data_IF_844026830307
#
_entry.id   IF_844026830307
#
_cell.length_a   1.000
_cell.length_b   1.000
_cell.length_c   1.000
_cell.angle_alpha   90.00
_cell.angle_beta   90.00
_cell.angle_gamma   90.00
#
_symmetry.space_group_name_H-M   'P 1'
#
loop_
_entity.id
_entity.type
_entity.pdbx_description
1 polymer ?
#
# COMPACT_ATOMS: atom_id res chain seq x y z
N UNK A 1 15.84 26.20 11.70
CA UNK A 1 16.11 24.27 11.95
C UNK A 1 16.24 23.90 10.41
N UNK A 2 17.70 23.54 10.82
CA UNK A 2 18.72 22.65 10.04
C UNK A 2 17.60 21.03 9.65
N UNK A 3 17.47 21.05 8.18
CA UNK A 3 16.93 19.80 8.02
C UNK A 3 18.14 18.81 8.39
N UNK A 4 17.48 17.91 9.23
CA UNK A 4 18.44 16.73 9.55
C UNK A 4 18.74 15.66 7.94
N UNK A 5 20.42 15.89 7.85
CA UNK A 5 20.87 15.29 7.12
C UNK A 5 20.01 13.79 6.57
N UNK A 6 20.04 13.77 5.90
CA UNK A 6 19.45 12.21 5.23
C UNK A 6 20.64 11.16 5.11
N UNK A 7 20.44 10.37 6.29
CA UNK A 7 21.42 9.14 6.21
C UNK A 7 21.38 8.25 5.17
N UNK A 8 22.20 8.70 4.36
CA UNK A 8 22.72 7.51 3.07
C UNK A 8 23.22 6.03 3.47
N UNK A 9 23.66 5.62 4.98
CA UNK A 9 24.50 4.52 5.65
C UNK A 9 23.85 3.21 4.97
N UNK A 10 22.51 2.84 4.08
CA UNK A 10 21.71 2.37 3.90
C UNK A 10 21.16 2.26 2.74
N UNK A 11 20.72 1.22 1.85
CA UNK A 11 20.18 1.64 0.45
C UNK A 11 19.00 1.49 0.94
N UNK A 12 18.21 2.29 -0.13
CA UNK A 12 17.01 3.36 -0.08
C UNK A 12 16.37 2.29 -0.68
N UNK A 13 14.86 2.27 -0.90
CA UNK A 13 14.10 1.99 -1.07
C UNK A 13 12.57 2.15 -1.20
N UNK A 14 12.01 2.17 -2.31
CA UNK A 14 10.71 3.33 -3.11
C UNK A 14 9.52 1.99 -2.75
N UNK A 15 8.70 1.84 -1.75
CA UNK A 15 7.92 0.83 -1.71
C UNK A 15 6.69 1.17 -1.35
N UNK A 16 5.35 0.86 -1.67
CA UNK A 16 4.10 1.56 -1.41
C UNK A 16 3.03 0.38 -1.64
N UNK A 17 1.84 0.85 -0.77
CA UNK A 17 0.47 -0.04 -0.79
C UNK A 17 -0.24 0.54 -2.42
N UNK A 18 -1.08 -0.30 -2.87
CA UNK A 18 -1.45 -0.56 -3.88
C UNK A 18 -3.56 -1.33 -3.09
N UNK A 19 -3.99 -1.39 -4.33
CA UNK A 19 -5.26 -1.97 -3.91
C UNK A 19 -7.00 -1.78 -4.00
N UNK A 20 -7.66 -2.40 -3.92
CA UNK A 20 -8.98 -1.06 -3.49
C UNK A 20 -9.09 -0.42 -2.49
N UNK A 21 -10.44 0.25 -2.38
CA UNK A 21 -10.86 1.17 -1.70
C UNK A 21 -10.98 0.36 -0.31
N UNK A 22 -10.98 0.57 0.97
CA UNK A 22 -11.71 -0.04 2.08
C UNK A 22 -10.85 -1.47 1.86
N UNK A 23 -10.04 -1.94 1.51
CA UNK A 23 -9.23 -3.16 2.15
C UNK A 23 -7.86 -2.53 2.71
N UNK A 24 -8.07 -2.00 3.52
CA UNK A 24 -6.93 -1.59 4.54
C UNK A 24 -5.48 -1.00 3.84
N UNK A 25 -5.19 -0.09 2.88
CA UNK A 25 -4.26 -0.15 2.33
C UNK A 25 -3.61 1.39 3.61
N UNK A 26 -3.74 2.54 4.10
CA UNK A 26 -3.48 3.08 4.95
C UNK A 26 -3.51 2.93 6.59
N UNK A 27 -4.61 2.17 7.07
CA UNK A 27 -4.30 1.05 8.21
C UNK A 27 -2.95 0.27 7.95
N UNK A 28 -3.01 -0.40 6.94
CA UNK A 28 -1.71 -1.27 6.79
C UNK A 28 -0.51 0.15 7.02
N UNK A 29 -0.35 0.86 6.56
CA UNK A 29 0.88 2.15 6.46
C UNK A 29 1.19 2.28 7.71
N UNK A 30 -0.54 2.78 8.54
CA UNK A 30 -0.16 3.31 10.07
C UNK A 30 0.59 2.38 10.77
N UNK A 31 0.10 0.98 11.00
CA UNK A 31 0.62 0.26 11.62
C UNK A 31 2.00 -0.13 11.26
N UNK A 32 2.37 -0.38 9.84
CA UNK A 32 4.29 -0.76 9.52
C UNK A 32 4.78 0.81 10.80
N UNK A 33 4.21 2.24 10.13
CA UNK A 33 4.98 3.22 11.14
C UNK A 33 4.53 3.28 13.04
N UNK A 34 4.01 2.07 12.98
CA UNK A 34 3.71 2.53 14.64
C UNK A 34 4.88 1.38 15.27
N UNK A 35 4.50 0.62 13.98
CA UNK A 35 5.70 -0.94 14.91
C UNK A 35 7.04 -0.81 14.56
N UNK A 36 7.29 0.12 13.36
CA UNK A 36 8.71 0.83 13.69
C UNK A 36 9.46 1.70 14.51
N UNK A 37 7.89 2.34 14.82
CA UNK A 37 8.27 3.81 15.84
C UNK A 37 8.48 3.12 17.18
N UNK A 38 7.67 2.29 17.74
CA UNK A 38 8.45 1.40 18.86
C UNK A 38 9.82 0.51 18.75
N UNK A 39 10.40 0.48 17.69
CA UNK A 39 11.43 0.30 17.67
C UNK A 39 12.45 1.29 17.21
N UNK A 40 12.10 2.00 17.62
CA UNK A 40 12.99 3.75 17.31
C UNK A 40 13.35 3.59 15.89
N UNK A 41 13.09 3.24 14.82
CA UNK A 41 13.02 3.09 13.13
C UNK A 41 12.34 3.76 12.05
N UNK A 42 11.14 4.80 13.36
CA UNK A 42 10.35 5.44 12.29
C UNK A 42 9.92 6.92 13.46
N UNK A 43 8.85 7.91 12.87
CA UNK A 43 8.64 8.67 13.65
C UNK A 43 7.17 8.03 13.27
N UNK A 44 5.96 7.99 14.16
CA UNK A 44 4.76 7.30 14.96
C UNK A 44 4.22 8.89 14.08
N UNK A 45 3.19 7.85 12.72
CA UNK A 45 1.99 8.42 12.22
C UNK A 45 1.00 7.66 12.26
N UNK A 46 0.00 8.68 12.59
CA UNK A 46 -1.47 8.41 12.80
C UNK A 46 -2.25 7.97 11.38
N UNK A 47 -3.34 7.36 11.36
CA UNK A 47 -4.06 7.19 10.61
C UNK A 47 -4.64 8.60 9.80
N UNK A 48 -5.02 9.62 10.45
CA UNK A 48 -5.18 10.96 10.35
C UNK A 48 -4.64 11.62 9.90
N UNK A 49 -2.68 11.32 10.49
CA UNK A 49 -2.06 12.15 9.77
C UNK A 49 -1.13 11.67 8.22
N UNK A 50 -1.75 10.88 8.61
CA UNK A 50 -1.68 9.83 6.92
C UNK A 50 -2.29 10.75 5.42
N UNK A 51 -4.06 10.81 6.00
CA UNK A 51 -4.96 10.96 5.27
C UNK A 51 -5.15 12.56 5.79
N UNK A 52 -4.71 13.63 5.40
CA UNK A 52 -4.42 15.04 5.68
C UNK A 52 -5.70 15.90 5.42
N UNK A 53 -6.08 15.49 4.07
CA UNK A 53 -7.56 16.36 3.22
C UNK A 53 -8.45 16.29 4.03
N UNK A 54 -9.41 17.45 4.54
CA UNK A 54 -10.48 17.31 4.98
C UNK A 54 -11.63 16.30 4.44
N UNK A 55 -11.60 16.65 3.12
CA UNK A 55 -12.45 15.58 2.04
C UNK A 55 -11.93 14.11 2.08
N UNK A 56 -10.26 13.94 2.56
CA UNK A 56 -9.95 12.58 3.10
C UNK A 56 -10.83 12.30 4.54
N UNK A 57 -10.73 12.62 5.12
CA UNK A 57 -11.79 12.10 6.20
C UNK A 57 -12.60 12.10 6.37
N UNK A 58 -13.28 12.82 6.18
CA UNK A 58 -15.32 12.99 5.52
C UNK A 58 -15.38 11.72 4.79
N UNK A 59 -14.81 11.42 3.61
CA UNK A 59 -14.96 9.93 2.93
C UNK A 59 -14.81 8.52 3.54
N UNK A 60 -13.71 8.96 4.27
CA UNK A 60 -12.79 7.61 4.84
C UNK A 60 -12.06 7.15 3.23
N UNK A 61 -11.42 7.63 2.60
CA UNK A 61 -10.77 7.40 1.40
C UNK A 61 -9.32 8.46 0.97
N UNK A 62 -8.47 7.49 0.65
CA UNK A 62 -7.44 8.46 0.21
C UNK A 62 -7.34 8.91 -1.19
N UNK A 63 -7.42 9.91 -1.04
CA UNK A 63 -7.56 10.90 -1.97
C UNK A 63 -6.25 11.29 -2.90
N UNK A 64 -5.12 11.66 -2.18
CA UNK A 64 -3.40 12.03 -2.39
C UNK A 64 -2.55 10.99 -2.55
N UNK A 65 -1.63 11.12 -2.75
CA UNK A 65 -0.63 10.20 -2.08
C UNK A 65 0.05 10.70 -0.83
N UNK A 66 0.11 10.27 0.28
CA UNK A 66 1.13 9.74 1.61
C UNK A 66 2.26 9.90 1.26
N UNK A 67 3.31 9.78 2.18
CA UNK A 67 4.87 9.49 1.59
C UNK A 67 5.02 9.59 3.19
N UNK A 68 5.59 8.59 4.37
CA UNK A 68 6.32 7.98 5.01
C UNK A 68 7.09 7.39 5.00
N UNK A 69 7.90 7.43 6.02
CA UNK A 69 9.89 6.75 5.99
C UNK A 69 9.81 5.89 7.07
N UNK A 70 10.73 5.09 7.03
CA UNK A 70 11.11 3.94 7.91
C UNK A 70 12.00 3.53 8.21
N UNK A 71 12.87 2.96 8.66
CA UNK A 71 14.10 2.20 8.24
C UNK A 71 13.77 0.54 8.92
N UNK A 72 15.01 -0.66 7.96
CA UNK A 72 15.25 -1.75 8.87
C UNK A 72 16.65 -1.68 9.31
N UNK A 73 17.17 -2.26 9.94
CA UNK A 73 18.62 -2.67 10.06
C UNK A 73 19.47 -2.75 9.10
N UNK A 74 19.01 -2.99 7.76
CA UNK A 74 19.59 -3.28 6.31
C UNK A 74 19.09 -2.44 5.65
N UNK A 75 18.02 -1.52 5.62
CA UNK A 75 17.59 -0.77 4.49
C UNK A 75 16.31 0.60 4.88
N UNK A 76 16.34 1.68 4.24
CA UNK A 76 15.56 2.74 4.61
C UNK A 76 14.73 2.73 3.55
N UNK A 77 13.33 2.79 3.69
CA UNK A 77 12.12 2.74 2.75
C UNK A 77 11.75 4.00 2.51
N UNK A 78 11.20 4.91 1.71
CA UNK A 78 9.98 5.64 1.77
C UNK A 78 9.04 4.83 1.22
N UNK A 79 7.94 4.85 1.93
CA UNK A 79 6.75 4.22 2.25
C UNK A 79 5.86 4.98 1.16
N UNK A 80 5.04 5.24 -0.02
CA UNK A 80 3.65 5.55 -0.95
C UNK A 80 2.64 5.14 -0.62
N UNK A 81 1.39 5.80 0.22
CA UNK A 81 0.13 5.14 0.42
C UNK A 81 -0.55 5.94 -0.65
N UNK A 82 -0.95 4.67 -1.93
CA UNK A 82 -1.52 5.05 -2.84
C UNK A 82 -3.21 5.23 -3.19
N UNK A 83 -3.76 6.07 -3.49
CA UNK A 83 -5.63 6.20 -3.19
C UNK A 83 -5.74 4.75 -4.36
N UNK A 84 -7.10 4.59 -3.83
CA UNK A 84 -7.85 3.52 -4.02
C UNK A 84 -8.98 3.59 -5.05
N UNK A 85 -9.31 4.74 -4.99
CA UNK A 85 -10.82 4.75 -5.37
C UNK A 85 -10.43 5.33 -7.21
N UNK A 86 -11.90 4.63 -7.74
CA UNK A 86 -11.20 4.81 -9.02
C UNK A 86 -11.27 6.49 -9.76
N UNK A 87 -11.88 7.35 -8.98
CA UNK A 87 -11.95 8.36 -9.26
C UNK A 87 -10.53 9.24 -9.00
N UNK A 88 -9.58 8.64 -8.53
CA UNK A 88 -8.05 9.41 -8.79
C UNK A 88 -7.03 8.28 -8.89
N UNK A 89 -7.82 7.51 -10.03
CA UNK A 89 -6.56 7.16 -11.14
C UNK A 89 -5.40 7.52 -11.63
N UNK A 90 -5.12 9.05 -11.73
CA UNK A 90 -4.67 9.74 -11.61
C UNK A 90 -2.95 9.51 -10.65
N UNK A 91 -3.61 10.07 -9.44
CA UNK A 91 -2.64 10.39 -8.12
C UNK A 91 -1.92 8.60 -7.92
N UNK A 92 -2.59 7.79 -8.29
CA UNK A 92 -2.18 6.25 -7.93
C UNK A 92 -1.24 5.67 -9.13
N UNK A 93 -1.60 6.19 -10.13
CA UNK A 93 -0.30 6.54 -11.30
C UNK A 93 0.95 6.87 -10.56
N UNK A 94 0.84 8.40 -10.39
CA UNK A 94 1.98 9.15 -10.20
C UNK A 94 2.53 8.33 -8.78
N UNK A 95 1.98 7.99 -7.84
CA UNK A 95 2.50 6.94 -6.92
C UNK A 95 3.09 6.11 -7.18
N UNK A 96 2.24 5.11 -7.70
CA UNK A 96 2.71 3.73 -8.35
C UNK A 96 4.18 3.79 -9.10
N UNK A 97 4.67 4.95 -10.18
CA UNK A 97 5.85 5.34 -10.98
C UNK A 97 6.96 5.37 -10.27
N UNK A 98 6.52 5.67 -8.79
CA UNK A 98 7.91 5.89 -8.03
C UNK A 98 8.21 4.73 -7.36
N UNK A 99 7.87 3.75 -7.15
CA UNK A 99 7.90 2.64 -6.83
C UNK A 99 8.80 1.61 -7.16
N UNK A 100 9.70 1.24 -6.48
CA UNK A 100 10.72 -0.40 -6.71
C UNK A 100 10.09 -1.08 -6.46
N UNK A 101 8.82 -1.82 -5.09
CA UNK A 101 8.29 -1.98 -5.17
C UNK A 101 6.59 -2.18 -4.43
N UNK A 102 5.88 -2.93 -4.75
CA UNK A 102 3.95 -2.83 -4.38
C UNK A 102 3.46 -3.61 -3.46
N UNK A 103 2.96 -3.22 -2.39
CA UNK A 103 2.57 -4.34 -0.83
C UNK A 103 0.76 -3.95 -1.53
N UNK A 104 0.57 -5.11 -3.12
CA UNK A 104 -1.26 -5.09 -3.02
C UNK A 104 -1.91 -5.56 -1.75
N UNK A 105 -2.80 -5.12 -1.12
CA UNK A 105 -3.73 -5.59 -0.11
C UNK A 105 -4.80 -5.57 -0.36
N UNK A 106 -5.15 -6.92 -0.51
CA UNK A 106 -6.64 -7.53 -0.68
C UNK A 106 -7.20 -8.17 0.74
N UNK A 107 -8.58 -7.22 0.74
CA UNK A 107 -9.14 -8.03 2.02
C UNK A 107 -9.56 -9.59 1.92
N UNK A 108 -9.35 -10.16 2.62
CA UNK A 108 -9.96 -11.94 2.39
C UNK A 108 -11.08 -12.20 2.60
N UNK A 109 -12.17 -11.08 3.18
CA UNK A 109 -13.53 -11.28 3.00
C UNK A 109 -14.07 -11.07 2.02
N UNK A 110 -13.44 -10.20 1.02
CA UNK A 110 -14.15 -9.59 -0.47
C UNK A 110 -13.25 -10.39 -1.31
N UNK A 111 -11.89 -10.35 -1.58
CA UNK A 111 -11.08 -10.92 -2.08
C UNK A 111 -11.14 -9.89 -3.19
N UNK A 112 -10.15 -10.25 -4.23
CA UNK A 112 -9.46 -9.29 -5.36
C UNK A 112 -10.86 -8.63 -6.15
N UNK A 113 -10.62 -7.12 -6.14
CA UNK A 113 -12.12 -6.34 -6.12
C UNK A 113 -11.59 -6.00 -7.71
N UNK A 114 -12.35 -5.13 -8.16
CA UNK A 114 -12.52 -4.33 -9.93
C UNK A 114 -11.27 -3.15 -9.59
N UNK A 115 -11.24 -2.94 -8.86
CA UNK A 115 -9.36 -1.97 -8.46
C UNK A 115 -8.40 -2.68 -8.30
N UNK A 116 -8.44 -3.71 -7.40
CA UNK A 116 -7.33 -4.40 -7.62
C UNK A 116 -6.63 -5.30 -9.16
N UNK A 117 -7.72 -5.13 -9.46
CA UNK A 117 -7.17 -5.58 -11.55
C UNK A 117 -6.46 -4.21 -12.05
N UNK A 118 -7.06 -3.16 -11.60
CA UNK A 118 -6.62 -2.06 -12.36
C UNK A 118 -5.44 -1.71 -11.41
N UNK A 119 -4.86 -1.65 -10.52
CA UNK A 119 -3.90 -1.40 -9.63
C UNK A 119 -2.96 -2.55 -10.26
N UNK A 120 -3.29 -3.86 -10.49
CA UNK A 120 -1.97 -4.33 -11.02
C UNK A 120 -1.18 -3.68 -11.97
N UNK A 121 -2.72 -3.90 -13.08
CA UNK A 121 -1.72 -3.41 -13.94
C UNK A 121 -1.74 -2.27 -14.89
N UNK A 122 -2.00 -1.55 -13.59
CA UNK A 122 -1.50 0.39 -13.68
C UNK A 122 0.61 0.16 -13.13
N UNK A 123 0.37 -0.96 -12.21
CA UNK A 123 1.49 -0.90 -11.43
C UNK A 123 2.74 -1.60 -12.30
N UNK A 124 2.52 -2.46 -13.39
CA UNK A 124 3.04 -3.02 -14.25
C UNK A 124 3.10 -2.16 -15.49
N UNK A 125 2.52 -1.48 -15.85
CA UNK A 125 2.43 -0.48 -17.10
C UNK A 125 3.40 0.94 -16.90
N UNK A 126 3.73 0.67 -15.46
CA UNK A 126 4.44 2.33 -14.94
C UNK A 126 5.92 1.45 -14.67
N UNK A 127 6.42 0.30 -14.76
CA UNK A 127 7.31 -0.75 -14.74
C UNK A 127 7.70 -0.75 -13.19
N UNK A 128 6.80 -0.93 -11.93
CA UNK A 128 7.08 -1.44 -10.82
C UNK A 128 7.10 -2.65 -11.05
N UNK A 129 9.22 -3.29 -10.51
CA UNK A 129 9.64 -4.68 -10.47
C UNK A 129 8.76 -5.58 -10.09
N UNK A 130 8.31 -5.19 -8.41
CA UNK A 130 7.91 -6.31 -7.68
C UNK A 130 6.65 -5.80 -7.21
N UNK A 131 5.58 -6.74 -7.00
CA UNK A 131 4.05 -6.57 -6.01
C UNK A 131 3.96 -7.79 -5.22
N UNK A 132 4.23 -7.50 -4.20
CA UNK A 132 3.64 -8.90 -2.31
C UNK A 132 2.52 -8.51 -2.36
N UNK A 133 1.78 -9.75 -2.21
CA UNK A 133 0.43 -9.71 -1.55
C UNK A 133 0.24 -9.67 -0.45
N UNK A 134 -0.48 -8.83 0.54
CA UNK A 134 -0.69 -8.48 1.68
C UNK A 134 -2.23 -8.96 1.71
N UNK A 135 -2.23 -10.01 2.45
CA UNK A 135 -3.70 -10.75 2.94
C UNK A 135 -4.23 -10.07 3.84
N UNK A 136 -5.12 -8.74 4.16
CA UNK A 136 -5.92 -8.39 5.21
C UNK A 136 -7.07 -8.40 5.67
N UNK A 137 -7.39 -8.23 6.86
CA UNK A 137 -9.03 -8.71 7.09
C UNK A 137 -9.66 -10.32 7.12
N UNK A 138 -8.05 -10.91 8.12
CA UNK A 138 -8.17 -12.60 7.84
C UNK A 138 -8.97 -12.62 9.45
N UNK A 139 -9.73 -11.88 10.30
CA UNK A 139 -10.26 -12.31 11.19
C UNK A 139 -11.69 -11.82 11.46
N UNK A 140 -12.14 -11.96 9.79
CA UNK A 140 -13.59 -11.44 9.30
C UNK A 140 -14.39 -12.77 8.23
N UNK A 141 -13.10 -13.72 8.06
CA UNK A 141 -12.78 -15.19 7.38
C UNK A 141 -13.35 -16.62 8.23
N UNK A 142 -14.23 -16.90 8.40
CA UNK A 142 -14.30 -18.35 9.29
C UNK A 142 -13.62 -19.71 8.61
N UNK A 143 -13.68 -19.49 7.51
CA UNK A 143 -13.26 -20.72 6.81
C UNK A 143 -12.13 -20.98 6.14
N UNK A 144 -10.98 -21.86 6.76
CA UNK A 144 -9.66 -21.51 6.12
C UNK A 144 -9.48 -22.11 4.43
N UNK A 145 -10.10 -22.57 3.85
CA UNK A 145 -10.18 -22.83 2.79
C UNK A 145 -10.43 -21.56 1.69
N UNK A 146 -11.04 -20.53 2.23
CA UNK A 146 -12.07 -19.55 1.56
C UNK A 146 -10.40 -18.45 1.75
N UNK A 147 -9.32 -18.78 2.69
CA UNK A 147 -8.17 -17.76 2.67
C UNK A 147 -6.95 -18.19 1.69
N UNK A 148 -7.10 -19.67 1.11
CA UNK A 148 -6.41 -20.05 0.30
C UNK A 148 -6.76 -20.03 -1.11
N UNK A 149 -7.69 -19.03 -1.51
CA UNK A 149 -8.29 -18.86 -2.71
C UNK A 149 -7.65 -17.20 -2.87
N UNK A 150 -8.05 -16.27 -2.06
CA UNK A 150 -7.55 -15.05 -1.94
C UNK A 150 -5.93 -15.02 -3.09
N UNK A 151 -5.27 -15.28 -2.44
CA UNK A 151 -4.31 -15.26 -3.13
C UNK A 151 -3.75 -16.05 -4.50
N UNK A 152 -4.54 -17.02 -4.92
CA UNK A 152 -4.87 -17.97 -6.13
C UNK A 152 -5.23 -16.53 -7.44
N UNK A 153 -6.35 -15.89 -6.69
CA UNK A 153 -7.10 -14.99 -7.61
C UNK A 153 -6.24 -13.73 -8.06
N UNK A 154 -5.40 -13.83 -6.80
CA UNK A 154 -4.85 -12.33 -6.78
C UNK A 154 -3.92 -12.34 -8.02
N UNK A 155 -3.19 -13.93 -7.70
CA UNK A 155 -1.63 -13.96 -8.86
C UNK A 155 -2.37 -14.88 -10.18
N UNK A 156 -3.48 -15.61 -10.36
CA UNK A 156 -3.40 -15.44 -11.32
C UNK A 156 -3.38 -14.83 -12.54
N UNK A 157 -2.77 -15.20 -13.68
CA UNK A 157 -2.52 -14.38 -14.96
C UNK A 157 -4.30 -13.75 -15.22
N UNK A 158 -4.38 -12.22 -15.36
CA UNK A 158 -5.54 -11.95 -15.97
C UNK A 158 -5.68 -12.54 -16.79
N UNK A 159 -7.23 -13.63 -16.96
CA UNK A 159 -7.52 -14.36 -18.04
C UNK A 159 -7.20 -13.41 -19.25
N UNK A 160 -6.66 -13.85 -20.10
CA UNK A 160 -6.58 -13.25 -21.22
C UNK A 160 -8.25 -13.28 -22.21
N UNK A 161 -8.73 -12.41 -21.97
CA UNK A 161 -10.56 -12.65 -22.24
C UNK A 161 -10.06 -12.83 -24.04
N UNK A 162 -10.22 -14.32 -24.18
CA UNK A 162 -10.37 -14.03 -25.90
C UNK A 162 -11.22 -13.55 -26.82
#
# INVERSE_FOLDING_TARGET
MAKAKFDRSKPHVNIGTIGHVDHGKTTLTAAITMVMAMQGKAEVMRYDEIDKAPEERERGITINTAHVEYQTEKRHYAHVDCPGHADYVKNMITGAAQMDGAILVVSAADGPMPQTREHILLARQVGVPYIIVFMNKVDLVDDPELLDLVPKRASAPGGAGR
#
